data_IF_199662673593
#
_entry.id   IF_199662673593
#
_cell.length_a   1.000
_cell.length_b   1.000
_cell.length_c   1.000
_cell.angle_alpha   90.00
_cell.angle_beta   90.00
_cell.angle_gamma   90.00
#
_symmetry.space_group_name_H-M   'P 1'
#
loop_
_entity.id
_entity.type
_entity.pdbx_description
1 polymer ?
#
# COMPACT_ATOMS: atom_id res chain seq x y z
N UNK A 1 -9.67 -10.46 -22.31
CA UNK A 1 -9.63 -9.32 -22.48
C UNK A 1 -9.29 -8.69 -21.88
N UNK A 2 -9.34 -8.58 -21.13
CA UNK A 2 -9.15 -8.38 -21.52
C UNK A 2 -9.66 -7.31 -21.21
N UNK A 3 -9.48 -7.01 -21.10
CA UNK A 3 -9.83 -5.83 -20.56
C UNK A 3 -9.92 -4.97 -20.46
N UNK A 4 -9.66 -4.83 -20.31
CA UNK A 4 -10.11 -4.21 -20.29
C UNK A 4 -9.19 -3.73 -20.00
N UNK A 5 -9.47 -3.48 -20.45
CA UNK A 5 -8.86 -2.78 -19.66
C UNK A 5 -8.35 -2.48 -19.61
N UNK A 6 -8.20 -2.22 -19.40
CA UNK A 6 -8.15 -1.90 -19.03
C UNK A 6 -7.51 -0.84 -18.24
N UNK A 7 -7.84 -0.57 -17.81
CA UNK A 7 -7.72 -0.26 -16.92
C UNK A 7 -6.76 -0.37 -16.27
N UNK A 8 -6.12 -0.65 -16.50
CA UNK A 8 -5.41 -0.75 -16.42
C UNK A 8 -5.01 -0.08 -15.81
N UNK A 9 -5.42 0.87 -14.98
CA UNK A 9 -5.41 1.29 -14.37
C UNK A 9 -5.22 1.06 -13.09
N UNK A 10 -4.29 1.10 -12.67
CA UNK A 10 -4.61 0.13 -11.49
C UNK A 10 -4.70 0.98 -10.20
N UNK A 11 -6.05 0.15 -9.63
CA UNK A 11 -6.70 0.73 -9.01
C UNK A 11 -5.77 0.37 -7.70
N UNK A 12 -4.58 0.67 -7.07
CA UNK A 12 -4.48 0.07 -5.99
C UNK A 12 -4.80 0.89 -5.34
N UNK A 13 -5.28 -0.14 -3.98
CA UNK A 13 -5.80 0.73 -2.65
C UNK A 13 -5.37 -0.15 -1.71
N UNK A 14 -5.46 0.04 0.04
CA UNK A 14 -4.87 -0.28 1.17
C UNK A 14 -4.94 -1.34 1.13
N UNK A 15 -5.91 -2.09 0.30
CA UNK A 15 -5.79 -3.65 0.82
C UNK A 15 -4.71 -4.14 -0.51
N UNK A 16 -4.16 -3.75 -1.02
CA UNK A 16 -3.16 -4.45 -2.15
C UNK A 16 -1.99 -4.13 -1.80
N UNK A 17 -1.70 -2.86 -0.98
CA UNK A 17 -0.82 -2.71 -0.06
C UNK A 17 -0.39 -3.34 1.28
N UNK A 18 -1.52 -3.79 1.79
CA UNK A 18 -1.16 -4.86 2.63
C UNK A 18 -0.81 -5.97 2.32
N UNK A 19 -1.47 -6.76 1.19
CA UNK A 19 -1.15 -7.76 0.73
C UNK A 19 0.00 -7.86 0.47
N UNK A 20 0.36 -7.17 -0.21
CA UNK A 20 1.77 -6.86 -1.05
C UNK A 20 3.01 -6.93 0.16
N UNK A 21 3.44 -6.10 1.28
CA UNK A 21 3.81 -5.77 1.67
C UNK A 21 3.52 -6.88 3.32
N UNK A 22 2.52 -7.85 3.07
CA UNK A 22 2.35 -9.13 3.71
C UNK A 22 1.82 -8.44 5.61
N UNK A 23 1.28 -7.35 5.63
CA UNK A 23 0.74 -6.88 6.80
C UNK A 23 -0.42 -6.59 6.73
N UNK A 24 -1.36 -6.14 7.79
CA UNK A 24 -2.40 -5.94 8.07
C UNK A 24 -2.66 -4.80 7.51
N UNK A 25 -4.32 -4.67 6.95
CA UNK A 25 -4.68 -3.34 6.61
C UNK A 25 -4.57 -2.38 7.81
N UNK A 26 -4.92 -2.97 9.15
CA UNK A 26 -4.27 -1.53 10.35
C UNK A 26 -2.95 -1.04 10.08
N UNK A 27 -2.14 -1.78 9.84
CA UNK A 27 -0.35 -1.40 10.34
C UNK A 27 -0.53 -0.61 8.89
N UNK A 28 -1.02 -1.05 7.50
CA UNK A 28 -0.83 -0.10 6.55
C UNK A 28 -1.48 1.74 6.33
N UNK A 29 -2.28 1.66 7.29
CA UNK A 29 -2.89 3.23 7.61
C UNK A 29 -2.52 3.52 9.12
N UNK A 30 -1.90 2.99 9.74
CA UNK A 30 -1.22 3.45 10.83
C UNK A 30 0.48 4.15 9.99
N UNK A 31 0.79 3.29 9.09
CA UNK A 31 2.30 3.95 8.17
C UNK A 31 1.78 5.11 7.56
N UNK A 32 0.46 5.28 7.06
CA UNK A 32 -0.31 5.87 6.10
C UNK A 32 -0.46 7.27 6.77
N UNK A 33 -0.49 6.99 8.23
CA UNK A 33 -0.86 8.21 9.34
C UNK A 33 0.19 8.68 9.89
N UNK A 34 1.24 7.92 9.55
CA UNK A 34 2.54 8.23 10.86
C UNK A 34 2.34 7.93 11.91
N UNK A 35 1.64 6.71 12.16
CA UNK A 35 1.63 6.52 13.99
C UNK A 35 2.92 5.28 14.40
N UNK A 36 3.40 6.04 15.63
CA UNK A 36 4.49 5.18 16.23
C UNK A 36 4.10 4.11 16.54
N UNK A 37 3.00 3.50 16.32
CA UNK A 37 2.96 2.03 16.85
C UNK A 37 3.23 1.16 15.98
N UNK A 38 4.21 1.52 14.19
CA UNK A 38 4.53 0.83 13.42
C UNK A 38 5.71 0.75 13.50
N UNK A 39 6.80 -0.66 13.78
CA UNK A 39 8.65 -0.93 13.45
C UNK A 39 8.91 -0.21 12.11
N UNK A 40 10.01 0.43 12.98
CA UNK A 40 10.43 0.90 11.21
C UNK A 40 10.75 -0.43 10.36
N UNK A 41 10.91 -1.21 10.60
CA UNK A 41 10.81 -2.27 9.51
C UNK A 41 9.87 -2.74 8.91
N UNK A 42 8.42 -2.58 10.01
CA UNK A 42 7.12 -2.59 9.04
C UNK A 42 7.11 -1.68 8.17
N UNK A 43 7.47 -0.11 8.63
CA UNK A 43 6.97 1.14 8.04
C UNK A 43 7.21 1.22 6.51
N UNK A 44 8.76 0.53 6.55
CA UNK A 44 9.71 0.47 5.41
C UNK A 44 9.26 -0.70 5.02
N UNK A 45 8.84 -0.97 5.10
CA UNK A 45 8.41 -2.51 4.33
C UNK A 45 7.35 -2.31 3.22
N UNK A 46 6.38 -1.29 4.15
CA UNK A 46 5.11 -0.40 3.58
C UNK A 46 5.57 -0.10 2.63
N UNK A 47 6.46 1.02 2.95
CA UNK A 47 6.67 2.72 1.91
C UNK A 47 7.38 1.87 0.45
N UNK A 48 8.08 1.07 1.17
CA UNK A 48 9.06 0.41 0.04
C UNK A 48 7.61 -0.21 -1.22
N UNK A 49 6.94 -1.02 -0.83
CA UNK A 49 5.44 -1.02 -1.56
C UNK A 49 4.98 -0.25 -2.17
N UNK A 50 4.68 0.58 -1.74
CA UNK A 50 4.15 2.26 -2.11
C UNK A 50 4.65 2.76 -3.08
N UNK A 51 6.21 2.38 -2.81
CA UNK A 51 7.08 3.37 -3.85
C UNK A 51 6.88 2.55 -5.51
N UNK A 52 7.61 1.34 -5.27
CA UNK A 52 7.17 0.51 -5.97
C UNK A 52 6.19 0.27 -7.41
N UNK A 53 5.05 0.53 -6.82
CA UNK A 53 3.76 0.47 -7.45
C UNK A 53 2.93 2.12 -7.18
N UNK A 54 4.20 2.67 -7.23
CA UNK A 54 3.66 4.69 -7.12
C UNK A 54 2.19 4.70 -7.01
N UNK A 55 1.90 4.30 -5.67
CA UNK A 55 0.80 4.18 -4.87
C UNK A 55 1.29 5.41 -3.85
N UNK A 56 -0.01 6.47 -4.03
CA UNK A 56 0.10 7.87 -3.11
C UNK A 56 -0.76 7.39 -2.12
N UNK A 57 -0.92 7.97 -1.18
CA UNK A 57 -1.93 7.62 0.31
C UNK A 57 -3.15 8.77 -0.05
N UNK A 58 -3.76 9.33 -0.60
CA UNK A 58 -5.10 10.04 -0.87
C UNK A 58 -5.61 10.82 0.57
N UNK A 59 -5.30 10.99 0.95
CA UNK A 59 -6.15 11.85 2.31
C UNK A 59 -7.21 12.89 2.10
#
# INVERSE_FOLDING_TARGET
MLPGGGRMEIDMNIYDIAKLSGVSIATVSRVVNGSPKVSGQTREKVLAVMEEYNYTPNV
#
